data_IF_306152863643
#
_entry.id   IF_306152863643
#
_cell.length_a   1.000
_cell.length_b   1.000
_cell.length_c   1.000
_cell.angle_alpha   90.00
_cell.angle_beta   90.00
_cell.angle_gamma   90.00
#
_symmetry.space_group_name_H-M   'P 1'
#
loop_
_entity.id
_entity.type
_entity.pdbx_description
1 polymer ?
#
# COMPACT_ATOMS: atom_id res chain seq x y z
N UNK A 1 -6.84 8.54 -25.66
CA UNK A 1 -7.99 8.66 -25.15
C UNK A 1 -7.70 7.83 -23.42
N UNK A 2 -8.06 8.46 -22.76
CA UNK A 2 -7.89 7.86 -21.30
C UNK A 2 -9.36 7.68 -20.53
N UNK A 3 -9.30 6.08 -20.64
CA UNK A 3 -10.51 5.78 -19.66
C UNK A 3 -10.15 5.32 -18.13
N UNK A 4 -10.61 6.00 -17.27
CA UNK A 4 -10.49 6.15 -15.92
C UNK A 4 -11.58 5.28 -15.15
N UNK A 5 -11.18 4.03 -14.39
CA UNK A 5 -12.32 3.53 -13.58
C UNK A 5 -13.55 2.73 -14.70
N UNK A 6 -12.40 1.80 -15.68
CA UNK A 6 -13.27 1.18 -16.76
C UNK A 6 -14.34 0.15 -16.88
N UNK A 7 -13.82 -0.54 -15.05
CA UNK A 7 -14.82 -1.38 -14.74
C UNK A 7 -16.08 -0.94 -14.31
N UNK A 8 -16.21 0.47 -14.62
CA UNK A 8 -17.81 1.11 -14.16
C UNK A 8 -18.68 1.06 -15.50
N UNK A 9 -17.83 0.97 -16.59
CA UNK A 9 -18.34 0.97 -18.22
C UNK A 9 -18.66 0.03 -18.77
N UNK A 10 -17.37 -1.21 -18.37
CA UNK A 10 -17.20 -2.54 -18.88
C UNK A 10 -17.14 -3.61 -18.11
N UNK A 11 -18.25 -3.82 -17.19
CA UNK A 11 -18.13 -4.90 -16.30
C UNK A 11 -18.16 -6.36 -16.72
N UNK A 12 -17.95 -7.37 -16.46
CA UNK A 12 -18.39 -8.71 -16.55
C UNK A 12 -20.23 -8.77 -16.89
N UNK A 13 -20.13 -8.89 -18.10
CA UNK A 13 -21.99 -9.47 -18.71
C UNK A 13 -22.62 -10.52 -18.10
N UNK A 14 -22.04 -11.22 -17.23
CA UNK A 14 -22.67 -12.73 -16.58
C UNK A 14 -22.89 -12.08 -15.14
N UNK A 15 -22.28 -10.62 -14.79
CA UNK A 15 -22.96 -10.20 -12.92
C UNK A 15 -23.59 -8.97 -13.27
N UNK A 16 -23.71 -8.34 -14.60
CA UNK A 16 -24.66 -7.52 -15.17
C UNK A 16 -26.27 -7.73 -15.42
N UNK A 17 -27.13 -7.21 -14.61
CA UNK A 17 -28.56 -7.01 -14.76
C UNK A 17 -28.89 -6.51 -15.46
N UNK A 18 -28.33 -5.24 -16.13
CA UNK A 18 -28.70 -4.16 -16.40
C UNK A 18 -28.69 -4.27 -18.55
N UNK A 19 -29.55 -4.35 -18.92
CA UNK A 19 -29.14 -4.19 -20.74
C UNK A 19 -28.58 -2.70 -21.08
N UNK A 20 -28.55 -1.99 -20.52
CA UNK A 20 -27.86 -0.70 -21.18
C UNK A 20 -26.01 -1.40 -21.00
N UNK A 21 -25.91 -1.39 -19.76
CA UNK A 21 -24.74 -1.93 -19.31
C UNK A 21 -23.91 -2.93 -20.60
N UNK A 22 -24.37 -3.77 -20.54
CA UNK A 22 -24.39 -4.48 -21.52
C UNK A 22 -24.05 -4.02 -23.29
N UNK A 23 -25.04 -3.09 -23.28
CA UNK A 23 -24.77 -2.57 -25.04
C UNK A 23 -23.50 -2.02 -25.28
N UNK A 24 -23.45 -0.88 -23.73
CA UNK A 24 -22.03 -0.16 -23.98
C UNK A 24 -20.78 -1.16 -23.96
N UNK A 25 -21.10 -2.49 -23.41
CA UNK A 25 -19.40 -2.98 -23.59
C UNK A 25 -19.38 -3.29 -24.75
N UNK A 26 -20.73 -4.05 -25.64
CA UNK A 26 -20.71 -4.68 -26.87
C UNK A 26 -20.47 -3.01 -28.17
N UNK A 27 -20.33 -2.49 -27.61
CA UNK A 27 -20.12 -0.91 -28.57
C UNK A 27 -18.89 -0.96 -28.38
N UNK A 28 -18.07 -0.46 -27.14
CA UNK A 28 -16.92 -0.54 -26.88
C UNK A 28 -15.90 -1.51 -27.97
N UNK A 29 -16.68 -2.69 -27.62
CA UNK A 29 -15.84 -3.80 -28.40
C UNK A 29 -15.85 -4.04 -30.15
N UNK A 30 -17.24 -3.09 -30.69
CA UNK A 30 -17.19 -2.83 -31.93
C UNK A 30 -16.32 -1.57 -32.52
N UNK A 31 -16.08 -0.47 -31.45
CA UNK A 31 -15.10 0.77 -32.34
C UNK A 31 -13.66 0.20 -32.03
N UNK A 32 -13.38 -0.55 -30.57
CA UNK A 32 -12.47 -1.10 -30.79
C UNK A 32 -11.63 -2.01 -32.38
N UNK A 33 -12.56 -2.97 -32.41
CA UNK A 33 -12.16 -3.75 -33.78
C UNK A 33 -12.34 -3.31 -35.04
N UNK A 34 -13.22 -1.63 -34.95
CA UNK A 34 -13.49 -1.23 -36.21
C UNK A 34 -12.18 0.22 -36.35
N UNK A 35 -11.08 -0.09 -35.29
CA UNK A 35 -10.06 0.84 -35.15
C UNK A 35 -8.69 0.58 -36.39
N UNK A 36 -9.16 0.64 -37.91
CA UNK A 36 -8.15 0.14 -38.52
C UNK A 36 -6.23 0.52 -38.02
N UNK A 37 -5.47 -0.42 -38.70
CA UNK A 37 -4.30 0.33 -38.20
C UNK A 37 -3.65 1.55 -38.65
N UNK A 38 -4.46 2.23 -39.55
CA UNK A 38 -4.25 3.52 -39.30
C UNK A 38 -4.70 4.78 -38.39
N UNK A 39 -5.56 4.17 -37.61
CA UNK A 39 -5.84 5.17 -36.63
C UNK A 39 -4.40 5.40 -35.98
N UNK A 40 -4.14 6.82 -35.79
CA UNK A 40 -3.08 7.68 -34.82
C UNK A 40 -3.65 7.74 -33.14
N UNK A 41 -4.43 6.85 -32.85
CA UNK A 41 -5.40 6.87 -31.70
C UNK A 41 -4.88 5.23 -30.35
N UNK A 42 -4.21 6.13 -29.38
CA UNK A 42 -3.87 5.53 -28.66
C UNK A 42 -5.31 5.44 -27.41
N UNK A 43 -5.64 4.24 -26.93
CA UNK A 43 -6.52 3.81 -25.79
C UNK A 43 -5.68 3.71 -24.80
N UNK A 44 -5.46 4.15 -23.59
CA UNK A 44 -5.40 3.80 -22.07
C UNK A 44 -6.57 3.77 -21.36
N UNK A 45 -6.68 2.67 -20.27
CA UNK A 45 -7.37 2.31 -19.60
C UNK A 45 -7.37 2.69 -17.88
N UNK A 46 -7.85 2.47 -16.91
CA UNK A 46 -7.49 2.18 -15.28
C UNK A 46 -8.35 1.99 -14.82
N UNK A 47 -7.88 0.66 -13.63
CA UNK A 47 -9.28 -0.28 -13.06
C UNK A 47 -8.44 -0.45 -11.69
N UNK A 48 -9.32 -0.64 -10.84
CA UNK A 48 -8.37 -1.09 -9.51
C UNK A 48 -9.08 -2.96 -9.19
N UNK A 49 -9.66 -2.97 -10.27
CA UNK A 49 -10.68 -4.26 -10.49
C UNK A 49 -10.31 -5.03 -12.00
N UNK A 50 -9.33 -5.66 -12.17
CA UNK A 50 -9.08 -6.01 -13.44
C UNK A 50 -9.82 -7.48 -13.38
N UNK A 51 -10.52 -8.17 -12.52
CA UNK A 51 -11.13 -9.19 -12.96
C UNK A 51 -12.54 -8.57 -13.04
N UNK A 52 -13.32 -7.50 -12.97
CA UNK A 52 -14.50 -7.21 -13.12
C UNK A 52 -14.73 -6.55 -14.39
N UNK A 53 -13.71 -6.57 -15.03
CA UNK A 53 -13.56 -6.18 -16.80
C UNK A 53 -13.95 -7.17 -17.22
N UNK A 54 -15.09 -7.02 -18.52
CA UNK A 54 -14.87 -8.03 -19.85
C UNK A 54 -13.82 -8.51 -20.10
N UNK A 55 -13.47 -9.70 -20.05
CA UNK A 55 -12.33 -10.59 -20.79
C UNK A 55 -12.10 -9.95 -22.13
N UNK A 56 -13.00 -10.20 -23.13
CA UNK A 56 -13.23 -9.56 -24.64
C UNK A 56 -12.46 -8.21 -24.39
N UNK A 57 -12.41 -7.30 -24.10
CA UNK A 57 -11.28 -6.32 -24.04
C UNK A 57 -9.93 -6.11 -23.71
N UNK A 58 -9.51 -7.37 -23.00
CA UNK A 58 -8.22 -7.63 -22.63
C UNK A 58 -7.55 -8.47 -23.61
N UNK A 59 -8.39 -8.88 -24.69
CA UNK A 59 -7.92 -9.64 -25.99
C UNK A 59 -6.66 -8.81 -26.80
N UNK A 60 -5.98 -9.61 -27.81
CA UNK A 60 -4.88 -9.04 -28.48
C UNK A 60 -6.18 -7.78 -29.59
N UNK A 61 -5.90 -6.82 -30.23
CA UNK A 61 -6.61 -6.05 -30.74
C UNK A 61 -7.50 -4.74 -30.25
N UNK A 62 -7.17 -5.07 -28.72
CA UNK A 62 -7.82 -4.01 -28.41
C UNK A 62 -7.24 -3.45 -27.26
N UNK A 63 -7.16 -3.63 -25.80
CA UNK A 63 -6.22 -3.65 -24.69
C UNK A 63 -5.15 -4.85 -24.64
N UNK A 64 -4.18 -4.60 -25.66
CA UNK A 64 -3.44 -5.75 -26.03
C UNK A 64 -2.69 -5.71 -24.81
N UNK A 65 -2.07 -4.85 -24.09
CA UNK A 65 -0.95 -4.42 -23.09
C UNK A 65 -1.59 -3.98 -22.12
N UNK A 66 -0.82 -4.60 -20.70
CA UNK A 66 -1.68 -4.27 -19.30
C UNK A 66 -0.24 -3.81 -18.86
N UNK A 67 -0.22 -3.37 -17.88
CA UNK A 67 0.69 -2.56 -17.21
C UNK A 67 -0.01 -2.88 -15.36
N UNK A 68 0.94 -3.60 -14.51
CA UNK A 68 0.17 -3.43 -12.84
C UNK A 68 1.40 -2.72 -12.87
N UNK A 69 0.72 -2.01 -11.72
CA UNK A 69 0.99 -0.83 -10.94
C UNK A 69 0.82 -1.35 -9.11
N UNK A 70 1.87 -1.85 -8.59
CA UNK A 70 1.98 -1.92 -7.25
C UNK A 70 2.18 -1.03 -6.26
N UNK A 71 2.30 -1.84 -4.94
CA UNK A 71 2.80 -0.88 -4.01
C UNK A 71 3.95 -0.74 -4.13
N UNK A 72 4.62 0.30 -3.96
CA UNK A 72 6.00 0.91 -4.02
C UNK A 72 7.10 0.55 -3.02
N UNK A 73 8.15 0.00 -3.46
CA UNK A 73 9.26 -0.80 -2.44
C UNK A 73 9.90 0.56 -1.99
N UNK A 74 11.03 0.35 -0.87
CA UNK A 74 11.23 1.48 0.21
C UNK A 74 12.15 2.28 -0.71
N UNK A 75 12.80 1.73 -1.99
CA UNK A 75 13.51 2.79 -2.70
C UNK A 75 12.22 3.71 -4.05
N UNK A 76 11.47 3.22 -4.40
CA UNK A 76 10.22 3.77 -4.88
C UNK A 76 9.58 4.70 -3.77
N UNK A 77 9.38 4.46 -2.49
CA UNK A 77 8.52 5.36 -1.81
C UNK A 77 9.45 6.80 -1.56
N UNK A 78 11.07 6.22 -1.27
CA UNK A 78 12.13 7.61 -1.66
C UNK A 78 11.99 8.26 -2.99
N UNK A 79 11.73 7.52 -3.80
CA UNK A 79 11.85 8.96 -5.01
C UNK A 79 10.25 9.23 -4.72
N UNK A 80 9.28 8.64 -4.28
CA UNK A 80 7.94 9.58 -4.46
C UNK A 80 7.65 10.72 -2.97
N UNK A 81 8.82 10.28 -2.16
CA UNK A 81 8.89 11.20 -0.63
C UNK A 81 9.83 12.99 -1.56
N UNK A 82 10.88 12.41 -2.46
CA UNK A 82 11.61 13.34 -2.89
C UNK A 82 10.99 14.07 -3.92
N UNK A 83 10.00 13.83 -4.40
CA UNK A 83 9.67 14.31 -5.66
C UNK A 83 8.14 15.04 -4.54
N UNK A 84 7.42 15.16 -3.73
CA UNK A 84 6.48 15.85 -2.57
C UNK A 84 7.29 16.71 -1.79
N UNK A 85 8.26 16.40 -1.45
CA UNK A 85 9.36 17.39 -1.05
C UNK A 85 10.16 18.15 -1.67
N UNK A 86 10.00 18.17 -2.84
CA UNK A 86 10.79 18.81 -3.62
C UNK A 86 10.72 20.63 -3.16
N UNK A 87 9.87 20.75 -3.23
CA UNK A 87 9.55 22.35 -3.19
C UNK A 87 9.35 22.92 -0.99
N UNK A 88 9.30 21.50 -0.74
CA UNK A 88 9.29 22.05 0.87
C UNK A 88 10.44 22.04 1.25
N UNK A 89 10.46 23.38 2.41
CA UNK A 89 11.66 23.52 2.72
C UNK A 89 11.89 22.77 4.38
N UNK A 90 13.00 21.88 3.84
CA UNK A 90 12.66 20.77 4.97
C UNK A 90 14.32 21.22 5.61
N UNK A 91 13.75 20.95 7.19
CA UNK A 91 15.30 20.62 8.31
C UNK A 91 16.43 20.29 7.89
N UNK A 92 17.60 20.45 8.15
CA UNK A 92 18.98 19.37 8.07
C UNK A 92 18.80 18.11 8.94
N UNK A 93 17.88 17.88 9.51
CA UNK A 93 17.35 16.67 10.69
C UNK A 93 16.49 15.93 10.46
N UNK A 94 15.88 15.94 9.05
CA UNK A 94 15.36 15.21 7.90
C UNK A 94 15.55 14.32 7.54
N UNK A 95 15.30 13.29 7.35
CA UNK A 95 16.28 12.05 7.02
C UNK A 95 14.90 11.18 5.99
N UNK A 96 14.67 11.72 4.89
CA UNK A 96 13.98 11.14 3.83
C UNK A 96 13.95 8.98 3.66
N UNK A 97 15.20 8.31 4.19
CA UNK A 97 15.54 7.15 3.75
C UNK A 97 14.75 6.72 4.62
N UNK A 98 14.88 7.15 6.22
CA UNK A 98 14.47 6.46 7.34
C UNK A 98 13.17 6.38 7.27
N UNK A 99 11.78 7.67 6.90
CA UNK A 99 10.54 7.20 6.47
C UNK A 99 10.37 6.69 5.80
N UNK A 100 11.31 6.60 3.85
CA UNK A 100 10.79 5.49 3.38
C UNK A 100 10.42 4.16 3.73
N UNK A 101 11.81 3.63 5.19
CA UNK A 101 11.74 2.52 5.47
C UNK A 101 10.63 1.87 6.08
N UNK A 102 10.13 2.99 7.09
CA UNK A 102 9.49 3.25 8.09
C UNK A 102 8.14 2.89 7.89
N UNK A 103 7.66 3.61 6.28
CA UNK A 103 6.19 3.48 5.63
C UNK A 103 5.46 2.31 4.44
N UNK A 104 6.15 1.13 5.43
CA UNK A 104 5.72 -0.17 4.58
C UNK A 104 3.69 0.11 4.33
N UNK A 105 3.98 -0.26 3.24
CA UNK A 105 2.56 -0.39 2.66
C UNK A 105 2.18 1.11 1.91
N UNK A 106 3.04 1.84 2.42
CA UNK A 106 2.48 3.37 2.19
C UNK A 106 2.24 3.20 0.42
N UNK A 107 1.14 3.63 -0.09
CA UNK A 107 1.13 4.13 -1.93
C UNK A 107 1.33 5.61 -2.03
N UNK A 108 1.36 6.16 -3.22
CA UNK A 108 1.52 7.42 -3.07
C UNK A 108 1.16 8.24 -2.66
N UNK A 109 -0.39 8.02 -3.19
CA UNK A 109 -1.12 9.18 -2.36
C UNK A 109 -0.86 9.13 -1.07
N UNK A 110 -0.50 7.68 -0.12
CA UNK A 110 -0.25 7.77 1.54
C UNK A 110 1.02 8.48 1.54
N UNK A 111 2.04 8.37 1.30
CA UNK A 111 3.12 9.16 1.22
C UNK A 111 3.09 10.57 0.66
N UNK A 112 2.05 11.47 0.31
CA UNK A 112 1.96 12.62 -0.37
C UNK A 112 0.79 13.29 0.70
N UNK A 113 0.07 12.75 1.48
CA UNK A 113 -0.69 12.92 2.25
C UNK A 113 0.51 13.23 3.56
N UNK A 114 1.30 12.13 3.70
CA UNK A 114 2.07 11.89 4.87
C UNK A 114 3.22 13.50 4.74
N UNK A 115 3.09 13.77 3.63
CA UNK A 115 4.20 15.13 3.23
C UNK A 115 3.11 16.11 3.58
N UNK A 116 1.92 16.06 3.50
CA UNK A 116 1.08 17.32 3.38
C UNK A 116 0.65 17.42 4.90
N UNK A 117 0.26 16.60 5.65
CA UNK A 117 0.42 16.40 6.99
C UNK A 117 1.83 17.42 7.77
N UNK A 118 2.57 16.64 7.38
CA UNK A 118 4.14 17.07 8.21
C UNK A 118 4.32 18.56 7.80
N UNK A 119 3.93 19.44 6.68
CA UNK A 119 3.85 20.48 6.98
C UNK A 119 2.74 21.31 7.16
N UNK A 120 1.68 20.76 7.03
CA UNK A 120 0.62 21.72 8.20
C UNK A 120 0.80 21.34 9.44
N UNK A 121 1.43 20.42 10.30
CA UNK A 121 1.97 20.09 11.43
C UNK A 121 3.09 21.48 11.76
N UNK A 122 4.03 21.45 10.86
CA UNK A 122 4.92 22.62 11.40
C UNK A 122 4.18 23.89 11.49
N UNK A 123 3.27 24.18 10.74
CA UNK A 123 2.58 25.24 10.65
C UNK A 123 1.81 25.62 11.76
N UNK A 124 1.23 24.90 12.19
CA UNK A 124 0.19 24.73 13.62
C UNK A 124 1.13 25.24 14.92
N UNK A 125 2.31 24.96 14.65
CA UNK A 125 3.20 24.74 15.25
C UNK A 125 4.19 26.19 15.36
N UNK A 126 3.86 27.06 14.74
CA UNK A 126 4.41 28.15 14.50
C UNK A 126 3.05 28.79 14.36
N UNK A 127 1.97 28.53 14.36
CA UNK A 127 0.39 29.75 14.26
C UNK A 127 0.38 31.24 14.60
N UNK A 128 1.25 30.82 16.08
CA UNK A 128 1.26 32.22 17.23
C UNK A 128 1.80 33.01 17.09
N UNK A 129 2.85 32.96 16.03
CA UNK A 129 4.36 34.06 14.99
C UNK A 129 3.83 34.22 13.98
N UNK A 130 2.53 33.64 12.93
CA UNK A 130 1.74 34.18 11.72
C UNK A 130 0.81 35.00 11.96
N UNK A 131 1.02 36.39 11.68
CA UNK A 131 0.10 37.39 11.71
C UNK A 131 -1.00 37.03 10.77
N UNK A 132 -2.00 36.69 10.62
CA UNK A 132 -3.54 36.74 10.12
C UNK A 132 -3.88 37.51 9.08
N UNK A 133 -3.75 38.74 10.24
CA UNK A 133 -4.79 40.29 9.49
C UNK A 133 -3.56 40.94 8.70
N UNK A 134 -2.27 40.13 8.49
CA UNK A 134 -0.83 40.82 7.60
C UNK A 134 -1.07 40.29 6.04
N UNK A 135 -1.14 41.08 5.11
CA UNK A 135 -0.92 40.41 3.43
C UNK A 135 0.40 39.79 3.27
N UNK A 136 1.75 39.57 4.08
CA UNK A 136 2.80 38.96 3.76
C UNK A 136 3.72 38.57 5.65
N UNK A 137 3.97 37.76 5.17
CA UNK A 137 4.79 36.92 6.35
C UNK A 137 6.66 37.51 6.46
N UNK A 138 6.73 37.75 7.77
CA UNK A 138 8.70 38.75 7.93
C UNK A 138 8.99 37.00 7.38
N UNK A 139 10.79 37.38 6.36
CA UNK A 139 11.67 36.35 5.93
C UNK A 139 12.05 35.86 7.37
N UNK A 140 11.41 36.12 8.42
CA UNK A 140 12.70 35.26 9.45
C UNK A 140 11.64 34.26 9.95
N UNK A 141 10.14 34.76 10.10
CA UNK A 141 9.41 33.63 10.10
C UNK A 141 9.24 32.35 9.54
N UNK A 142 9.20 33.18 7.87
CA UNK A 142 9.41 32.48 6.46
C UNK A 142 10.39 31.45 6.53
N UNK A 143 11.87 31.47 7.61
CA UNK A 143 12.91 31.26 7.32
C UNK A 143 12.90 29.91 8.53
N UNK A 144 11.77 30.03 9.66
CA UNK A 144 11.98 29.22 10.32
C UNK A 144 10.63 28.38 9.96
N UNK A 145 10.19 28.12 9.22
CA UNK A 145 8.43 27.29 8.54
C UNK A 145 9.37 26.14 7.95
N UNK A 146 10.76 25.70 8.13
CA UNK A 146 11.29 24.29 7.73
C UNK A 146 10.49 23.48 8.71
N UNK A 147 10.25 22.06 7.48
CA UNK A 147 9.44 20.64 8.19
C UNK A 147 10.46 20.36 8.74
N UNK A 148 9.94 19.67 9.99
CA UNK A 148 11.48 18.82 10.61
C UNK A 148 10.94 17.59 11.02
N UNK A 149 11.61 16.63 11.48
CA UNK A 149 11.58 15.14 11.87
C UNK A 149 10.88 14.90 12.41
N UNK A 150 10.36 15.79 13.65
CA UNK A 150 9.82 15.84 14.74
C UNK A 150 8.18 15.95 13.89
N UNK A 151 8.16 17.07 12.94
CA UNK A 151 6.64 17.17 12.45
C UNK A 151 6.34 15.49 11.51
N UNK A 152 7.19 15.00 10.85
CA UNK A 152 6.91 13.69 10.05
C UNK A 152 6.84 12.52 10.98
N UNK A 153 7.36 12.17 12.06
CA UNK A 153 7.17 11.62 13.22
C UNK A 153 5.65 11.94 13.63
N UNK A 154 5.50 13.16 14.01
CA UNK A 154 3.56 13.50 14.00
C UNK A 154 2.82 12.87 13.05
N UNK A 155 3.07 13.00 11.94
CA UNK A 155 2.39 12.64 10.62
C UNK A 155 2.28 11.24 10.74
N UNK A 156 3.67 10.37 10.75
CA UNK A 156 3.39 8.86 11.05
C UNK A 156 2.35 8.43 12.00
N UNK A 157 2.52 9.21 13.10
CA UNK A 157 1.49 8.58 13.82
C UNK A 157 0.06 8.68 14.09
N UNK A 158 -0.18 9.62 13.08
CA UNK A 158 -1.49 9.88 12.67
C UNK A 158 -2.04 9.69 11.16
N UNK A 159 -1.34 9.12 10.08
CA UNK A 159 -1.40 8.44 8.60
C UNK A 159 -1.13 6.76 9.28
N UNK A 160 -2.49 6.31 8.50
CA UNK A 160 -2.93 4.75 7.93
C UNK A 160 -2.80 4.72 6.09
N UNK A 161 -2.22 3.65 5.98
CA UNK A 161 -1.77 3.38 5.02
C UNK A 161 -3.32 2.87 4.06
N UNK A 162 -3.62 3.40 3.14
CA UNK A 162 -4.71 2.93 2.56
C UNK A 162 -4.25 1.45 1.74
N UNK A 163 -3.43 1.09 1.27
CA UNK A 163 -3.08 -0.15 0.07
C UNK A 163 -3.42 -1.58 1.30
N UNK A 164 -3.17 -0.88 3.18
CA UNK A 164 -3.99 -1.83 3.81
C UNK A 164 -5.12 -1.99 4.39
N UNK A 165 -6.02 -1.11 3.59
CA UNK A 165 -7.72 -1.15 3.96
C UNK A 165 -8.25 -1.78 2.84
N UNK A 166 -8.12 -2.30 1.75
CA UNK A 166 -8.31 -3.06 0.35
C UNK A 166 -7.55 -3.87 0.63
N UNK A 167 -6.57 -4.42 0.89
CA UNK A 167 -6.58 -6.02 1.32
C UNK A 167 -6.92 -6.67 2.77
N UNK A 168 -8.28 -6.86 2.95
CA UNK A 168 -8.78 -7.59 4.11
C UNK A 168 -7.40 -7.62 5.19
N UNK A 169 -8.10 -6.09 6.19
CA UNK A 169 -7.24 -6.23 7.27
C UNK A 169 -5.89 -7.08 7.34
N UNK A 170 -4.98 -6.23 7.21
CA UNK A 170 -3.48 -6.06 8.07
C UNK A 170 -3.47 -5.81 9.39
N UNK A 171 -3.67 -6.39 10.12
CA UNK A 171 -4.08 -6.45 11.48
C UNK A 171 -2.85 -6.38 12.01
N UNK A 172 -1.61 -5.67 12.37
CA UNK A 172 -0.44 -5.53 12.74
C UNK A 172 -0.94 -6.43 14.21
N UNK A 173 -0.74 -7.34 14.77
CA UNK A 173 -1.22 -8.27 15.31
C UNK A 173 -0.59 -7.65 17.03
N UNK A 174 -1.06 -7.90 18.00
CA UNK A 174 -0.84 -7.42 19.50
C UNK A 174 -0.29 -8.41 19.92
N UNK A 175 -0.62 -9.84 19.43
CA UNK A 175 -1.02 -10.53 20.28
C UNK A 175 0.90 -10.98 20.70
N UNK A 176 1.34 -11.54 21.71
CA UNK A 176 2.66 -12.04 21.99
C UNK A 176 2.60 -13.59 22.86
N UNK A 177 3.55 -14.57 22.63
CA UNK A 177 3.99 -15.71 22.54
C UNK A 177 3.35 -15.56 24.52
N UNK A 178 3.68 -14.50 25.07
CA UNK A 178 3.21 -14.79 26.56
C UNK A 178 1.45 -14.65 26.81
N UNK A 179 1.12 -13.98 25.95
CA UNK A 179 -0.63 -14.09 26.01
C UNK A 179 -1.15 -15.54 25.30
N UNK A 180 -0.72 -16.26 25.01
CA UNK A 180 -0.91 -17.55 24.99
C UNK A 180 -0.36 -18.72 25.72
N UNK A 181 -1.63 -18.82 26.46
CA UNK A 181 -1.47 -20.12 27.65
C UNK A 181 -1.56 -21.31 26.85
N UNK A 182 -0.39 -21.97 27.64
CA UNK A 182 0.37 -23.61 27.08
C UNK A 182 0.44 -23.94 25.65
N UNK A 183 0.28 -25.12 25.34
CA UNK A 183 1.01 -25.28 23.59
C UNK A 183 2.46 -25.10 23.09
N UNK A 184 3.26 -25.15 24.32
CA UNK A 184 4.39 -24.70 24.10
C UNK A 184 5.60 -25.85 23.46
N UNK A 185 4.76 -26.87 22.84
CA UNK A 185 5.27 -27.76 21.49
C UNK A 185 5.44 -27.26 20.56
N UNK A 186 3.67 -26.89 20.24
CA UNK A 186 3.33 -26.08 18.98
C UNK A 186 4.17 -24.85 18.72
N UNK A 187 4.29 -23.87 20.06
CA UNK A 187 5.23 -22.56 20.05
C UNK A 187 6.48 -22.91 19.87
N UNK A 188 7.25 -23.69 20.09
CA UNK A 188 8.64 -24.01 19.72
C UNK A 188 8.53 -24.70 18.31
N UNK A 189 7.85 -25.60 17.74
CA UNK A 189 7.61 -25.80 16.38
C UNK A 189 7.82 -24.91 15.51
N UNK A 190 6.29 -23.85 16.33
CA UNK A 190 6.64 -22.16 15.25
C UNK A 190 7.80 -21.42 15.11
N UNK A 191 8.28 -21.53 16.14
CA UNK A 191 9.76 -20.73 16.58
C UNK A 191 10.79 -21.23 15.37
N UNK A 192 11.26 -22.42 15.40
CA UNK A 192 11.66 -22.92 14.86
C UNK A 192 11.21 -23.10 13.20
N UNK A 193 10.33 -23.26 12.38
CA UNK A 193 9.75 -23.29 11.26
C UNK A 193 9.28 -21.83 10.67
N UNK A 194 9.35 -20.91 11.46
CA UNK A 194 8.48 -20.02 11.07
C UNK A 194 9.76 -18.52 11.64
N UNK A 195 9.80 -18.35 12.32
CA UNK A 195 10.99 -17.42 13.24
C UNK A 195 12.19 -17.39 12.65
N UNK A 196 12.68 -18.58 13.28
CA UNK A 196 14.33 -18.33 12.99
C UNK A 196 14.63 -18.64 11.27
N UNK A 197 13.92 -19.27 10.42
CA UNK A 197 14.40 -18.69 9.53
C UNK A 197 14.18 -17.52 8.41
N UNK A 198 13.58 -16.44 9.43
CA UNK A 198 13.37 -14.89 9.02
C UNK A 198 14.43 -14.25 9.91
N UNK A 199 14.80 -14.51 11.21
CA UNK A 199 15.67 -14.21 12.13
C UNK A 199 16.99 -14.23 11.72
N UNK A 200 17.37 -14.93 10.62
CA UNK A 200 18.71 -16.04 10.84
C UNK A 200 18.72 -16.39 9.10
N UNK A 201 18.55 -15.68 8.21
CA UNK A 201 18.61 -16.20 6.86
C UNK A 201 20.24 -16.43 6.48
N UNK A 202 21.15 -16.16 6.74
CA UNK A 202 22.56 -16.44 6.62
C UNK A 202 22.45 -17.76 6.94
N UNK A 203 22.16 -18.54 8.23
CA UNK A 203 22.72 -19.47 8.55
C UNK A 203 21.94 -21.01 7.88
N UNK A 204 20.77 -20.26 7.61
CA UNK A 204 19.83 -21.49 6.68
C UNK A 204 20.79 -21.19 4.99
N UNK A 205 20.98 -20.24 4.47
CA UNK A 205 21.79 -20.35 3.11
C UNK A 205 23.18 -20.82 3.25
N UNK A 206 23.36 -20.63 4.32
CA UNK A 206 24.94 -21.67 4.76
C UNK A 206 25.31 -22.96 4.63
N UNK A 207 24.06 -23.38 5.59
CA UNK A 207 24.04 -24.93 5.63
C UNK A 207 22.97 -25.69 4.71
N UNK A 208 22.36 -24.92 3.92
CA UNK A 208 21.78 -25.37 2.78
C UNK A 208 20.24 -25.70 3.04
N UNK A 209 20.22 -25.40 3.53
CA UNK A 209 18.74 -25.18 4.32
C UNK A 209 17.23 -24.49 3.83
N UNK A 210 16.47 -25.34 3.56
CA UNK A 210 15.16 -24.47 3.28
C UNK A 210 14.44 -24.31 4.32
N UNK A 211 13.68 -22.87 4.10
CA UNK A 211 12.43 -22.55 4.95
C UNK A 211 11.45 -22.82 4.52
N UNK A 212 10.63 -23.20 5.66
CA UNK A 212 9.56 -24.27 5.40
C UNK A 212 8.52 -23.20 4.60
N UNK A 213 7.60 -23.97 3.94
CA UNK A 213 7.10 -23.26 2.62
C UNK A 213 5.71 -23.15 2.94
N UNK A 214 5.41 -23.56 4.03
CA UNK A 214 3.59 -23.09 5.11
C UNK A 214 3.54 -23.90 6.09
N UNK A 215 2.59 -23.21 6.96
CA UNK A 215 2.01 -23.69 8.02
C UNK A 215 0.54 -24.34 8.25
N UNK A 216 0.04 -25.21 8.48
CA UNK A 216 -1.32 -25.01 8.61
C UNK A 216 -1.71 -25.59 10.19
N UNK A 217 -2.90 -25.18 10.06
CA UNK A 217 -3.24 -25.05 11.70
C UNK A 217 -4.31 -25.85 11.71
N UNK A 218 -5.11 -26.93 12.36
CA UNK A 218 -5.96 -28.08 12.74
C UNK A 218 -6.06 -28.15 13.97
N UNK A 219 -7.94 -28.31 13.97
CA UNK A 219 -8.08 -28.24 14.99
C UNK A 219 -9.50 -28.14 15.55
N UNK A 220 -10.02 -28.29 16.45
CA UNK A 220 -11.40 -27.78 16.84
C UNK A 220 -11.80 -26.36 17.18
N UNK A 221 -12.82 -25.43 17.03
CA UNK A 221 -12.99 -24.05 17.13
C UNK A 221 -12.48 -23.65 18.83
N UNK A 222 -11.83 -22.42 18.72
CA UNK A 222 -11.84 -22.25 20.09
C UNK A 222 -10.07 -22.56 20.77
N UNK A 223 -9.62 -23.13 20.08
CA UNK A 223 -8.29 -23.85 20.44
C UNK A 223 -7.38 -22.75 20.16
N UNK A 224 -6.92 -21.61 20.10
CA UNK A 224 -6.11 -20.53 19.71
C UNK A 224 -5.46 -20.46 18.51
N UNK A 225 -5.77 -21.13 17.20
CA UNK A 225 -4.86 -21.36 16.27
C UNK A 225 -5.28 -20.22 15.37
N UNK A 226 -5.79 -18.76 15.52
CA UNK A 226 -5.98 -17.57 14.97
C UNK A 226 -5.01 -17.05 15.93
N UNK A 227 -4.84 -17.19 17.27
CA UNK A 227 -3.83 -16.27 18.00
C UNK A 227 -2.42 -16.79 18.48
N UNK A 228 -2.69 -18.01 17.41
CA UNK A 228 -0.88 -18.55 17.65
C UNK A 228 -0.49 -17.39 16.14
N UNK A 229 -1.54 -17.97 15.04
CA UNK A 229 -1.06 -17.63 13.95
C UNK A 229 -0.77 -15.47 14.15
N UNK A 230 -1.28 -15.19 14.66
CA UNK A 230 -1.39 -13.72 15.40
C UNK A 230 0.39 -13.71 15.90
N UNK A 231 0.27 -14.14 16.69
CA UNK A 231 1.46 -14.19 18.04
C UNK A 231 2.87 -14.19 16.90
N UNK A 232 3.05 -15.54 15.92
CA UNK A 232 4.46 -15.97 15.36
C UNK A 232 4.66 -14.80 14.12
N UNK A 233 3.32 -13.98 13.49
CA UNK A 233 3.51 -12.88 12.85
C UNK A 233 4.34 -11.43 13.75
N UNK A 234 2.81 -11.12 14.61
CA UNK A 234 4.15 -9.99 15.42
C UNK A 234 5.46 -10.28 15.80
N UNK A 235 6.01 -11.19 16.58
CA UNK A 235 7.09 -11.76 16.65
C UNK A 235 8.49 -11.63 15.63
N UNK A 236 8.16 -12.28 14.35
CA UNK A 236 8.72 -11.73 13.65
C UNK A 236 8.49 -10.30 12.83
N UNK A 237 7.57 -9.71 13.69
CA UNK A 237 7.74 -8.34 12.84
C UNK A 237 7.22 -8.15 11.11
N UNK A 238 6.40 -9.08 10.73
CA UNK A 238 5.58 -9.76 9.54
C UNK A 238 4.06 -8.67 9.22
N UNK A 239 3.81 -8.56 8.45
CA UNK A 239 2.24 -8.23 7.94
C UNK A 239 1.55 -9.32 8.19
N UNK A 240 0.41 -9.41 8.78
CA UNK A 240 -0.87 -10.57 9.04
C UNK A 240 -1.89 -10.20 7.64
N UNK A 241 -2.08 -11.02 7.16
CA UNK A 241 -3.11 -10.93 6.02
C UNK A 241 -3.88 -11.79 6.13
N UNK A 242 -5.67 -11.56 6.40
CA UNK A 242 -6.10 -12.71 7.07
C UNK A 242 -6.94 -12.52 5.92
N UNK A 243 -7.30 -13.84 5.03
CA UNK A 243 -8.17 -13.61 3.71
C UNK A 243 -9.09 -14.88 4.19
N UNK A 244 -10.62 -14.24 4.24
CA UNK A 244 -11.59 -15.15 4.95
C UNK A 244 -12.40 -15.78 3.46
#
# INVERSE_FOLDING_TARGET
IFIDEIDSIAPKREKTNGEVERRVVSQLLTLMDGMKARSNVVVMAATNRPNSIDPALRRFGRFDREVDIGIPDPTGRLEILQIHTKNMKLGDDVDLEQIASETHGYVGSDVAALCSEAAMQQIREKMDLIDLDEDTIDAEVLDSLGVTMENFRFALGVSNPSALREVAVVEVPNVRWEDIGGLEEVKQDLKENVQYPVDHPEKYLKFGMSPSRGVLFFGPPGTGKTMLAKAVANECAANFISVK
#
